data_IF_691878078013
#
_entry.id   IF_691878078013
#
_cell.length_a   1.000
_cell.length_b   1.000
_cell.length_c   1.000
_cell.angle_alpha   90.00
_cell.angle_beta   90.00
_cell.angle_gamma   90.00
#
_symmetry.space_group_name_H-M   'P 1'
#
loop_
_entity.id
_entity.type
_entity.pdbx_description
1 polymer ?
#
# COMPACT_ATOMS: atom_id res chain seq x y z
N UNK A 1 -29.15 13.81 -18.53
CA UNK A 1 -28.61 13.41 -18.13
C UNK A 1 -27.68 13.84 -17.59
N UNK A 2 -27.64 13.07 -17.48
CA UNK A 2 -26.67 13.23 -16.52
C UNK A 2 -25.36 13.24 -16.44
N UNK A 3 -25.38 13.62 -16.55
CA UNK A 3 -24.58 13.86 -15.89
C UNK A 3 -23.94 13.85 -15.06
N UNK A 4 -24.13 13.81 -14.80
CA UNK A 4 -23.63 13.80 -14.53
C UNK A 4 -23.04 14.30 -13.02
N UNK A 5 -22.92 13.64 -12.28
CA UNK A 5 -22.71 14.87 -11.61
C UNK A 5 -21.21 14.12 -10.97
N UNK A 6 -20.34 14.60 -11.75
CA UNK A 6 -19.22 13.97 -11.67
C UNK A 6 -18.17 14.44 -10.45
N UNK A 7 -18.63 15.54 -9.79
CA UNK A 7 -18.02 15.68 -8.36
C UNK A 7 -18.62 14.95 -7.14
N UNK A 8 -20.04 14.49 -7.35
CA UNK A 8 -20.85 13.71 -6.38
C UNK A 8 -19.91 12.20 -6.78
N UNK A 9 -19.96 11.41 -7.93
CA UNK A 9 -19.21 10.35 -8.10
C UNK A 9 -17.35 10.54 -7.96
N UNK A 10 -17.02 12.03 -7.96
CA UNK A 10 -15.81 11.72 -7.19
C UNK A 10 -15.66 11.90 -5.72
N UNK A 11 -16.24 12.11 -5.22
CA UNK A 11 -16.32 12.21 -3.50
C UNK A 11 -16.25 10.60 -3.45
N UNK A 12 -17.57 9.66 -4.12
CA UNK A 12 -17.71 8.90 -3.61
C UNK A 12 -16.84 7.14 -4.42
N UNK A 13 -15.97 8.03 -5.49
CA UNK A 13 -15.16 7.50 -6.23
C UNK A 13 -13.73 6.51 -5.70
N UNK A 14 -13.43 5.77 -5.19
CA UNK A 14 -12.44 4.97 -4.85
C UNK A 14 -11.40 4.76 -6.05
N UNK A 15 -10.31 4.56 -5.77
CA UNK A 15 -9.17 4.17 -7.19
C UNK A 15 -8.59 2.73 -6.21
N UNK A 16 -8.86 1.93 -7.20
CA UNK A 16 -8.12 0.70 -6.68
C UNK A 16 -6.43 0.74 -7.21
N UNK A 17 -6.20 0.22 -5.99
CA UNK A 17 -4.40 0.52 -6.83
C UNK A 17 -3.65 -1.39 -6.41
N UNK A 18 -2.99 -2.04 -6.80
CA UNK A 18 -2.07 -3.02 -6.46
C UNK A 18 -0.89 -2.77 -7.24
N UNK A 19 0.19 -2.91 -6.67
CA UNK A 19 1.45 -3.26 -7.12
C UNK A 19 1.70 -3.87 -6.18
N UNK A 20 3.27 -4.03 -6.98
CA UNK A 20 4.07 -5.76 -6.73
C UNK A 20 5.36 -5.10 -5.93
N UNK A 21 5.67 -6.29 -4.75
CA UNK A 21 6.98 -6.09 -4.42
C UNK A 21 7.68 -7.45 -4.53
N UNK A 22 8.74 -7.45 -4.10
CA UNK A 22 9.55 -8.55 -3.33
C UNK A 22 10.55 -8.92 -2.19
N UNK A 23 9.82 -9.56 -1.46
CA UNK A 23 10.17 -10.22 -0.45
C UNK A 23 11.44 -10.96 -0.51
N UNK A 24 12.78 -10.97 0.33
CA UNK A 24 13.36 -11.85 -0.08
C UNK A 24 12.94 -13.65 1.14
N UNK A 25 13.21 -14.24 -0.06
CA UNK A 25 12.90 -15.43 0.60
C UNK A 25 13.74 -16.21 1.93
N UNK A 26 14.45 -15.56 2.12
CA UNK A 26 15.16 -15.87 3.89
C UNK A 26 14.14 -15.48 4.59
N UNK A 27 13.16 -14.36 4.65
CA UNK A 27 12.79 -13.54 5.14
C UNK A 27 11.01 -13.70 5.33
N UNK A 28 10.60 -14.49 4.65
CA UNK A 28 9.07 -14.82 3.97
C UNK A 28 8.47 -15.25 5.45
N UNK A 29 9.13 -16.04 6.42
CA UNK A 29 8.20 -16.09 7.42
C UNK A 29 8.28 -14.90 8.94
N UNK A 30 9.68 -14.50 8.91
CA UNK A 30 9.65 -12.81 9.41
C UNK A 30 8.71 -12.12 9.31
N UNK A 31 8.20 -11.89 7.70
CA UNK A 31 7.36 -10.80 7.23
C UNK A 31 6.42 -11.74 7.49
N UNK A 32 5.50 -12.38 7.51
CA UNK A 32 4.33 -12.92 8.08
C UNK A 32 3.86 -12.26 9.52
N UNK A 33 5.21 -12.61 9.90
CA UNK A 33 5.19 -12.83 11.63
C UNK A 33 4.90 -10.86 12.37
N UNK A 34 5.66 -10.15 11.56
CA UNK A 34 5.62 -8.72 11.69
C UNK A 34 4.04 -8.40 11.32
N UNK A 35 3.49 -9.16 10.12
CA UNK A 35 2.47 -7.97 9.76
C UNK A 35 1.28 -8.80 10.86
N UNK A 36 1.43 -9.80 11.60
CA UNK A 36 0.28 -10.38 12.80
C UNK A 36 -0.09 -9.20 13.48
N UNK A 37 0.92 -8.54 13.93
CA UNK A 37 0.63 -7.06 15.40
C UNK A 37 1.45 -6.06 14.51
N UNK A 38 0.95 -5.32 13.39
CA UNK A 38 1.13 -3.90 12.90
C UNK A 38 1.00 -3.15 14.30
N UNK A 39 1.78 -1.83 13.97
CA UNK A 39 1.84 -0.99 15.48
C UNK A 39 0.36 0.06 15.31
N UNK A 40 -0.05 0.00 15.78
CA UNK A 40 -1.34 0.72 16.36
C UNK A 40 -1.53 2.19 15.46
N UNK A 41 -0.19 3.00 15.99
CA UNK A 41 0.41 4.07 15.26
C UNK A 41 0.39 4.35 13.82
N UNK A 42 0.73 2.85 13.24
CA UNK A 42 1.10 3.00 11.90
C UNK A 42 -0.69 2.61 11.67
N UNK A 43 -1.26 1.48 11.90
CA UNK A 43 -2.88 1.66 11.35
C UNK A 43 -3.53 3.19 11.53
N UNK A 44 -3.43 3.69 12.23
CA UNK A 44 -4.36 5.12 12.45
C UNK A 44 -3.62 5.74 11.49
N UNK A 45 -2.13 6.13 10.83
CA UNK A 45 -1.59 7.09 10.01
C UNK A 45 -2.10 6.35 8.84
N UNK A 46 -2.30 5.24 8.43
CA UNK A 46 -2.94 4.88 7.49
C UNK A 46 -4.55 5.21 6.83
N UNK A 47 -4.99 4.87 7.94
CA UNK A 47 -6.77 5.00 7.92
C UNK A 47 -6.88 7.18 7.73
N UNK A 48 -6.12 7.67 8.47
CA UNK A 48 -6.04 8.86 8.43
C UNK A 48 -5.57 9.10 6.90
N UNK A 49 -4.66 8.80 6.43
CA UNK A 49 -4.53 9.18 5.22
C UNK A 49 -4.96 8.92 3.64
N UNK A 50 -6.36 8.00 4.12
CA UNK A 50 -7.19 7.22 3.04
C UNK A 50 -6.96 6.06 2.51
N UNK A 51 -6.14 5.18 3.42
CA UNK A 51 -5.82 3.79 2.92
C UNK A 51 -7.06 2.95 3.33
N UNK A 52 -7.70 2.79 2.11
CA UNK A 52 -9.10 1.66 2.56
C UNK A 52 -9.19 0.47 2.10
N UNK A 53 -9.53 -1.09 2.40
CA UNK A 53 -9.42 -2.03 2.03
C UNK A 53 -7.99 -2.15 2.02
N UNK A 54 -6.91 -2.35 2.28
CA UNK A 54 -5.57 -2.38 2.04
C UNK A 54 -5.21 -3.87 2.24
N UNK A 55 -4.39 -4.72 1.68
CA UNK A 55 -4.14 -6.38 1.90
C UNK A 55 -2.90 -6.09 1.41
N UNK A 56 -2.53 -7.16 1.90
CA UNK A 56 -1.32 -7.72 1.10
C UNK A 56 -1.36 -9.10 1.01
N UNK A 57 -0.89 -9.69 -0.14
CA UNK A 57 -0.67 -11.22 -0.59
C UNK A 57 0.27 -11.70 -0.98
N UNK A 58 0.92 -12.81 0.20
CA UNK A 58 2.66 -12.90 0.15
C UNK A 58 2.66 -14.40 -0.84
N UNK A 59 3.56 -14.63 -1.99
CA UNK A 59 3.57 -15.80 -2.46
C UNK A 59 4.70 -16.57 -2.12
N UNK A 60 4.54 -17.99 -1.74
CA UNK A 60 5.83 -18.66 -1.53
C UNK A 60 7.20 -18.27 -2.29
N UNK A 61 7.34 -17.81 -2.99
CA UNK A 61 8.48 -17.67 -4.11
C UNK A 61 8.85 -15.97 -3.80
N UNK A 62 7.99 -15.07 -2.66
CA UNK A 62 8.45 -13.86 -1.94
C UNK A 62 7.84 -12.74 -3.19
N UNK A 63 6.41 -13.11 -3.78
CA UNK A 63 5.79 -11.93 -4.52
C UNK A 63 5.00 -11.66 -3.80
N UNK A 64 5.18 -9.94 -3.15
CA UNK A 64 3.71 -9.20 -2.46
C UNK A 64 3.12 -8.74 -3.27
N UNK A 65 2.26 -9.22 -2.90
CA UNK A 65 0.83 -8.13 -3.55
C UNK A 65 0.11 -7.21 -3.27
N UNK A 66 0.37 -6.13 -3.38
CA UNK A 66 -0.73 -5.30 -2.45
C UNK A 66 -1.76 -4.62 -3.37
N UNK A 67 -2.76 -4.47 -2.40
CA UNK A 67 -3.90 -3.50 -2.77
C UNK A 67 -4.74 -2.95 -2.10
N UNK A 68 -5.39 -1.60 -2.73
CA UNK A 68 -5.83 -0.75 -1.74
C UNK A 68 -6.53 0.30 -2.67
N UNK A 69 -7.76 0.74 -1.69
CA UNK A 69 -8.73 1.53 -2.27
C UNK A 69 -8.05 2.74 -1.87
N UNK A 70 -8.54 4.04 -2.42
CA UNK A 70 -8.17 5.20 -1.63
C UNK A 70 -8.24 6.17 -2.70
N UNK A 71 -8.88 7.70 -2.41
CA UNK A 71 -9.67 8.39 -3.29
C UNK A 71 -8.73 9.18 -4.12
N UNK A 72 -7.24 8.75 -3.53
CA UNK A 72 -6.44 9.68 -4.41
C UNK A 72 -4.89 9.38 -3.89
N UNK A 73 -4.02 8.36 -4.66
CA UNK A 73 -3.02 7.41 -4.74
C UNK A 73 -1.88 8.71 -3.95
N UNK A 74 -1.66 9.15 -4.75
CA UNK A 74 -1.05 10.47 -4.80
C UNK A 74 -0.90 11.37 -3.43
N UNK A 75 -1.80 11.80 -3.15
CA UNK A 75 -2.23 11.93 -1.68
C UNK A 75 -1.97 11.25 -0.17
N UNK A 76 -2.34 9.87 -0.54
CA UNK A 76 -2.54 8.69 0.19
C UNK A 76 -0.86 8.77 0.39
N UNK A 77 0.40 8.56 -0.93
CA UNK A 77 1.54 8.05 -0.37
C UNK A 77 1.95 9.15 0.00
N UNK A 78 1.58 10.70 -0.45
CA UNK A 78 2.32 12.18 0.59
C UNK A 78 1.99 11.86 1.73
N UNK A 79 1.20 12.02 2.05
CA UNK A 79 0.57 11.95 3.54
C UNK A 79 1.39 10.39 4.60
N UNK A 80 1.25 9.60 4.24
CA UNK A 80 2.01 8.39 4.90
C UNK A 80 3.82 9.02 5.05
N UNK A 81 4.38 9.74 3.88
CA UNK A 81 5.69 9.88 3.82
C UNK A 81 5.98 10.53 4.88
N UNK A 82 5.08 11.97 5.37
CA UNK A 82 5.28 12.78 6.76
C UNK A 82 4.48 11.79 7.67
N UNK A 83 4.78 11.03 8.13
CA UNK A 83 4.45 10.32 9.57
C UNK A 83 5.54 10.32 9.93
N UNK A 84 5.78 10.42 10.98
CA UNK A 84 6.95 9.73 11.84
C UNK A 84 6.66 8.42 11.90
N UNK A 85 5.80 7.75 12.51
CA UNK A 85 5.74 6.19 12.62
C UNK A 85 6.09 5.54 11.33
N UNK A 86 5.77 6.23 9.73
CA UNK A 86 6.03 5.41 8.82
C UNK A 86 7.43 5.35 8.76
N UNK A 87 7.87 6.54 9.40
CA UNK A 87 9.57 6.28 8.50
C UNK A 87 10.06 4.99 9.45
N UNK A 88 9.55 5.32 10.99
CA UNK A 88 10.30 4.10 11.61
C UNK A 88 9.41 2.63 11.03
N UNK A 89 8.33 2.70 10.41
CA UNK A 89 8.32 1.52 9.73
C UNK A 89 9.02 1.24 8.80
N UNK A 90 9.14 2.06 7.94
CA UNK A 90 9.49 1.76 6.68
C UNK A 90 11.11 1.62 6.71
N UNK A 91 11.67 2.26 7.29
CA UNK A 91 13.07 1.56 7.85
C UNK A 91 13.53 0.44 8.90
N UNK A 92 12.22 0.08 9.54
CA UNK A 92 12.07 -1.60 9.61
C UNK A 92 12.20 -2.66 8.79
N UNK A 93 10.98 -2.13 8.11
CA UNK A 93 10.75 -3.19 6.44
C UNK A 93 11.83 -3.32 5.37
N UNK A 94 12.75 -2.50 5.37
CA UNK A 94 13.41 -2.27 4.11
C UNK A 94 14.47 -3.11 4.43
N UNK A 95 14.96 -4.07 4.65
CA UNK A 95 15.69 -5.23 4.99
C UNK A 95 14.82 -6.62 4.22
N UNK A 96 13.22 -6.10 4.37
CA UNK A 96 13.09 -7.78 4.49
C UNK A 96 12.92 -7.87 2.76
N UNK A 97 13.14 -6.88 1.91
CA UNK A 97 12.73 -6.68 0.33
C UNK A 97 14.13 -6.67 -0.24
N UNK A 98 13.63 -7.28 -1.46
CA UNK A 98 15.03 -6.75 -2.61
C UNK A 98 14.55 -6.15 -3.31
N UNK A 99 15.73 -5.82 -3.74
CA UNK A 99 15.63 -4.52 -5.55
C UNK A 99 15.17 -3.47 -5.12
N UNK A 100 15.14 -3.04 -3.50
CA UNK A 100 14.14 -1.66 -3.42
C UNK A 100 15.44 -0.42 -3.65
N UNK A 101 16.99 -0.58 -3.95
CA UNK A 101 18.16 0.12 -4.49
C UNK A 101 18.01 1.49 -4.16
N UNK A 102 18.27 1.46 -2.69
CA UNK A 102 17.94 2.55 -1.92
C UNK A 102 17.33 3.15 -1.09
N UNK A 103 15.76 2.97 -2.42
CA UNK A 103 14.56 3.49 -1.50
C UNK A 103 13.87 3.20 -0.86
N UNK A 104 12.68 2.84 0.25
CA UNK A 104 12.27 3.19 1.08
C UNK A 104 10.93 1.90 0.46
N UNK A 105 10.58 0.86 0.89
CA UNK A 105 9.74 0.17 0.40
C UNK A 105 8.11 0.87 -0.53
N UNK A 106 7.50 2.01 0.35
CA UNK A 106 6.56 2.53 -0.24
C UNK A 106 7.05 3.57 -1.49
N UNK A 107 8.05 3.94 -1.79
CA UNK A 107 8.35 4.33 -2.76
C UNK A 107 8.63 3.51 -4.08
N UNK A 108 8.59 2.32 -4.10
CA UNK A 108 8.74 1.62 -4.61
C UNK A 108 7.27 0.53 -4.97
N UNK A 109 6.33 1.18 -4.25
CA UNK A 109 4.63 0.65 -4.63
C UNK A 109 4.72 1.55 -5.66
N UNK A 110 4.58 1.10 -7.00
CA UNK A 110 4.09 1.75 -8.08
C UNK A 110 2.93 0.52 -8.71
N UNK A 111 1.72 1.69 -9.26
CA UNK A 111 0.38 1.23 -9.59
C UNK A 111 0.64 -0.24 -10.77
N UNK A 112 -0.27 -0.74 -10.91
CA UNK A 112 -0.13 -2.01 -12.02
C UNK A 112 -1.34 -1.10 -12.57
N UNK A 113 -1.05 -1.20 -14.53
CA UNK A 113 -2.54 -1.03 -14.82
C UNK A 113 -3.85 -1.66 -14.60
N UNK A 114 -4.87 -1.33 -13.98
CA UNK A 114 -5.85 -1.66 -13.97
C UNK A 114 -7.19 -1.80 -15.44
N UNK A 115 -7.00 -3.53 -15.89
CA UNK A 115 -6.90 -3.73 -17.18
C UNK A 115 -8.79 -4.12 -17.42
N UNK A 116 -9.27 -4.28 -16.23
CA UNK A 116 -10.94 -4.76 -15.81
C UNK A 116 -11.33 -4.95 -14.75
N UNK A 117 -12.37 -4.45 -14.65
CA UNK A 117 -13.25 -4.67 -13.21
C UNK A 117 -14.87 -5.16 -13.81
N UNK A 118 -15.28 -5.90 -12.79
CA UNK A 118 -16.78 -6.29 -12.84
C UNK A 118 -17.10 -6.01 -11.02
N UNK A 119 -18.19 -4.83 -11.45
CA UNK A 119 -18.75 -4.12 -9.56
C UNK A 119 -19.75 -5.72 -9.60
#
# INVERSE_FOLDING_TARGET
AGRLRPLSLSENAMRRVCFLLKVRSERLEAYRRVHEEVWPEMLEALSRHGWKNYSLFLRDDGLLVGYVETPDWDAALAGMAGEPVNARWQAAMKDYFESLEGVNPDEAMRPLDQVFHLA
#
